data_IF_565200525207
#
_entry.id   IF_565200525207
#
_cell.length_a   1.000
_cell.length_b   1.000
_cell.length_c   1.000
_cell.angle_alpha   90.00
_cell.angle_beta   90.00
_cell.angle_gamma   90.00
#
_symmetry.space_group_name_H-M   'P 1'
#
loop_
_entity.id
_entity.type
_entity.pdbx_description
1 polymer ?
#
# COMPACT_ATOMS: atom_id res chain seq x y z
N UNK A 1 -18.61 0.12 28.98
CA UNK A 1 -19.56 0.60 27.50
C UNK A 1 -18.20 1.13 26.41
N UNK A 2 -17.46 2.39 27.19
CA UNK A 2 -16.64 3.10 26.04
C UNK A 2 -15.62 2.30 25.54
N UNK A 3 -14.99 1.31 26.18
CA UNK A 3 -13.63 0.49 25.29
C UNK A 3 -14.29 -0.10 23.90
N UNK A 4 -15.44 -0.55 24.00
CA UNK A 4 -15.93 -0.86 22.68
C UNK A 4 -16.05 -0.11 21.10
N UNK A 5 -16.53 0.92 21.62
CA UNK A 5 -16.80 1.70 20.90
C UNK A 5 -15.76 2.56 20.25
N UNK A 6 -14.38 2.36 20.69
CA UNK A 6 -13.23 3.13 20.95
C UNK A 6 -12.32 2.12 19.39
N UNK A 7 -12.54 0.50 20.10
CA UNK A 7 -12.16 -0.56 18.91
C UNK A 7 -12.96 -0.56 17.69
N UNK A 8 -14.36 -0.28 17.65
CA UNK A 8 -14.86 0.04 16.00
C UNK A 8 -14.43 1.36 15.45
N UNK A 9 -14.17 2.65 16.37
CA UNK A 9 -13.85 3.72 15.55
C UNK A 9 -12.25 3.27 14.95
N UNK A 10 -11.20 3.00 15.74
CA UNK A 10 -10.36 2.43 15.31
C UNK A 10 -9.61 1.46 13.71
N UNK A 11 -11.27 0.56 14.08
CA UNK A 11 -10.78 -0.39 13.03
C UNK A 11 -11.67 0.68 11.43
N UNK A 12 -12.71 1.70 12.23
CA UNK A 12 -13.00 2.17 11.08
C UNK A 12 -12.47 2.75 10.19
N UNK A 13 -11.33 3.86 10.98
CA UNK A 13 -10.08 4.42 10.57
C UNK A 13 -9.08 3.65 9.52
N UNK A 14 -9.30 2.55 10.18
CA UNK A 14 -8.01 1.71 9.14
C UNK A 14 -8.70 1.35 8.01
N UNK A 15 -9.95 0.93 7.76
CA UNK A 15 -10.56 -0.03 6.71
C UNK A 15 -10.91 2.04 6.00
N UNK A 16 -11.01 2.83 6.17
CA UNK A 16 -10.95 4.25 5.42
C UNK A 16 -9.70 4.35 4.97
N UNK A 17 -8.53 4.44 5.77
CA UNK A 17 -7.50 4.28 5.23
C UNK A 17 -7.15 3.67 4.18
N UNK A 18 -7.54 2.45 4.18
CA UNK A 18 -7.42 0.53 3.10
C UNK A 18 -8.21 1.25 1.69
N UNK A 19 -9.17 2.04 2.12
CA UNK A 19 -10.02 2.17 1.22
C UNK A 19 -8.92 3.57 0.09
N UNK A 20 -9.12 4.60 1.10
CA UNK A 20 -8.29 5.95 -0.01
C UNK A 20 -7.05 5.31 -0.69
N UNK A 21 -6.37 4.53 0.07
CA UNK A 21 -5.06 3.44 -1.07
C UNK A 21 -5.26 3.42 -2.07
N UNK A 22 -6.66 2.48 -1.48
CA UNK A 22 -6.92 1.36 -2.87
C UNK A 22 -7.45 2.40 -4.02
N UNK A 23 -8.25 3.42 -3.70
CA UNK A 23 -9.05 4.42 -4.69
C UNK A 23 -7.74 5.45 -5.20
N UNK A 24 -6.53 5.47 -4.72
CA UNK A 24 -5.41 6.37 -4.92
C UNK A 24 -4.93 5.52 -6.00
N UNK A 25 -4.59 4.46 -6.21
CA UNK A 25 -3.86 3.46 -7.13
C UNK A 25 -4.53 3.07 -8.30
N UNK A 26 -6.04 2.94 -8.20
CA UNK A 26 -6.86 2.47 -8.78
C UNK A 26 -7.22 3.59 -10.16
N UNK A 27 -7.13 5.08 -9.60
CA UNK A 27 -6.87 6.42 -9.86
C UNK A 27 -5.30 6.45 -10.85
N UNK A 28 -4.08 5.81 -10.39
CA UNK A 28 -3.18 6.09 -11.30
C UNK A 28 -2.76 4.96 -11.44
N UNK A 29 -3.56 3.73 -11.84
CA UNK A 29 -3.45 2.66 -12.59
C UNK A 29 -4.55 3.38 -14.24
N UNK A 30 -5.71 3.71 -13.45
CA UNK A 30 -6.62 3.52 -14.67
C UNK A 30 -5.99 5.30 -15.60
N UNK A 31 -5.26 5.96 -15.36
CA UNK A 31 -4.64 7.26 -16.01
C UNK A 31 -3.78 6.77 -16.84
N UNK A 32 -2.77 5.64 -16.52
CA UNK A 32 -1.77 4.87 -17.11
C UNK A 32 -2.69 4.10 -18.34
N UNK A 33 -3.62 3.60 -18.28
CA UNK A 33 -4.10 2.53 -19.17
C UNK A 33 -5.47 3.59 -20.10
N UNK A 34 -5.52 4.43 -19.96
CA UNK A 34 -6.23 5.22 -20.29
C UNK A 34 -5.02 6.37 -21.81
N UNK A 35 -3.81 6.37 -21.10
CA UNK A 35 -2.75 7.00 -21.89
C UNK A 35 -1.79 5.85 -22.74
N UNK A 36 -2.17 4.59 -22.40
CA UNK A 36 -1.85 3.10 -23.14
C UNK A 36 -2.80 3.38 -24.58
N UNK A 37 -3.81 3.70 -23.89
CA UNK A 37 -5.12 3.12 -25.21
C UNK A 37 -5.19 4.65 -26.32
N UNK A 38 -4.84 5.63 -26.08
CA UNK A 38 -4.62 6.69 -26.80
C UNK A 38 -3.83 6.63 -28.32
N UNK A 39 -3.19 5.52 -27.74
CA UNK A 39 -2.10 5.52 -29.12
C UNK A 39 -2.98 3.84 -30.09
N UNK A 40 -3.63 4.00 -29.58
CA UNK A 40 -4.76 2.72 -30.47
C UNK A 40 -5.91 3.66 -30.92
N UNK A 41 -5.75 4.84 -31.78
CA UNK A 41 -6.73 5.12 -32.58
C UNK A 41 -7.19 4.63 -33.83
N UNK A 42 -8.45 4.01 -33.42
CA UNK A 42 -9.39 2.93 -34.11
C UNK A 42 -10.27 3.41 -35.52
N UNK A 43 -9.23 4.86 -36.01
CA UNK A 43 -10.12 5.47 -36.78
C UNK A 43 -9.94 5.48 -38.25
N UNK A 44 -9.60 3.62 -39.00
CA UNK A 44 -9.13 3.25 -40.24
C UNK A 44 -9.49 1.78 -40.45
N UNK A 45 -10.91 1.61 -40.29
CA UNK A 45 -11.28 0.77 -40.77
C UNK A 45 -12.65 0.84 -41.60
N UNK A 46 -12.41 0.80 -42.97
CA UNK A 46 -14.11 1.19 -43.91
C UNK A 46 -14.80 0.09 -43.89
N UNK A 47 -15.76 0.00 -43.86
CA UNK A 47 -16.68 -1.44 -43.93
C UNK A 47 -16.36 -1.31 -45.45
N UNK A 48 -16.57 -2.48 -45.72
CA UNK A 48 -16.99 -2.99 -47.09
C UNK A 48 -17.58 -4.49 -47.92
N UNK A 49 -18.90 -4.56 -47.88
CA UNK A 49 -19.47 -5.34 -48.69
C UNK A 49 -18.66 -6.30 -49.47
N UNK A 50 -19.16 -7.64 -49.26
CA UNK A 50 -19.25 -8.45 -50.11
C UNK A 50 -19.78 -9.61 -50.29
N UNK A 51 -21.20 -10.31 -50.33
CA UNK A 51 -22.06 -11.33 -50.31
C UNK A 51 -21.66 -12.60 -52.04
N UNK A 52 -21.37 -13.52 -51.23
CA UNK A 52 -20.92 -14.55 -52.50
C UNK A 52 -19.47 -14.73 -53.16
N UNK A 53 -19.02 -14.98 -51.94
CA UNK A 53 -18.01 -16.53 -52.12
C UNK A 53 -16.89 -16.98 -50.92
N UNK A 54 -18.02 -17.21 -50.25
CA UNK A 54 -17.04 -18.20 -49.27
C UNK A 54 -16.64 -19.37 -49.40
N UNK A 55 -17.06 -20.54 -50.19
CA UNK A 55 -16.19 -21.61 -49.98
C UNK A 55 -14.55 -22.07 -50.72
N UNK A 56 -14.28 -21.32 -51.90
CA UNK A 56 -13.23 -21.81 -52.91
C UNK A 56 -11.88 -20.44 -52.32
N UNK A 57 -12.49 -19.56 -51.35
CA UNK A 57 -11.45 -18.22 -51.11
C UNK A 57 -10.71 -18.64 -49.82
N UNK A 58 -11.56 -19.24 -49.16
CA UNK A 58 -11.34 -19.52 -47.63
C UNK A 58 -9.85 -20.11 -47.54
N UNK A 59 -9.35 -21.17 -48.12
CA UNK A 59 -8.34 -21.82 -47.89
C UNK A 59 -7.04 -21.19 -48.36
N UNK A 60 -7.13 -19.94 -48.94
CA UNK A 60 -5.54 -19.36 -49.43
C UNK A 60 -5.84 -18.31 -48.27
N UNK A 61 -6.94 -17.83 -47.80
CA UNK A 61 -6.99 -16.39 -47.28
C UNK A 61 -6.94 -17.15 -45.53
N UNK A 62 -7.44 -18.02 -45.28
CA UNK A 62 -6.98 -18.84 -44.15
C UNK A 62 -5.37 -18.78 -43.86
N UNK A 63 -4.56 -19.31 -44.61
CA UNK A 63 -3.01 -19.41 -44.56
C UNK A 63 -2.42 -18.27 -44.19
N UNK A 64 -3.35 -17.38 -45.35
CA UNK A 64 -2.42 -15.80 -45.15
C UNK A 64 -2.82 -14.87 -43.64
N UNK A 65 -4.32 -15.32 -43.08
CA UNK A 65 -4.63 -14.53 -42.04
C UNK A 65 -4.54 -16.04 -40.81
N UNK A 66 -3.90 -16.87 -41.19
CA UNK A 66 -3.06 -17.03 -40.01
C UNK A 66 -1.55 -16.62 -40.03
N UNK A 67 -1.12 -16.40 -40.74
CA UNK A 67 0.33 -15.32 -41.21
C UNK A 67 0.25 -14.01 -40.56
N UNK A 68 -1.08 -13.32 -40.77
CA UNK A 68 -1.41 -12.29 -40.03
C UNK A 68 -1.90 -12.32 -38.42
N UNK A 69 -2.15 -13.45 -38.37
CA UNK A 69 -2.38 -13.47 -36.49
C UNK A 69 -0.97 -14.11 -36.04
N UNK A 70 -0.29 -14.01 -36.67
CA UNK A 70 1.62 -14.37 -36.44
C UNK A 70 2.08 -13.34 -36.58
N UNK A 71 1.86 -12.16 -37.08
CA UNK A 71 2.38 -11.19 -37.86
C UNK A 71 2.03 -10.18 -36.71
N UNK A 72 0.56 -10.49 -36.23
CA UNK A 72 0.60 -9.15 -35.28
C UNK A 72 -0.18 -10.08 -33.79
N UNK A 73 0.76 -11.02 -33.45
CA UNK A 73 1.26 -11.32 -32.57
C UNK A 73 2.22 -10.92 -31.31
N UNK A 74 3.33 -9.99 -32.16
CA UNK A 74 3.98 -9.70 -31.07
C UNK A 74 3.70 -8.47 -30.03
N UNK A 75 2.36 -7.90 -30.44
CA UNK A 75 2.01 -6.70 -29.20
C UNK A 75 1.32 -7.91 -28.05
N UNK A 76 0.65 -9.17 -28.46
CA UNK A 76 -0.21 -10.07 -27.11
C UNK A 76 0.54 -10.46 -25.94
N UNK A 77 2.13 -11.18 -26.69
CA UNK A 77 3.01 -11.00 -26.08
C UNK A 77 3.89 -9.90 -25.45
N UNK A 78 3.99 -9.18 -25.75
CA UNK A 78 4.98 -7.61 -25.31
C UNK A 78 3.37 -6.96 -24.21
N UNK A 79 2.78 -7.08 -23.71
CA UNK A 79 1.22 -6.78 -23.43
C UNK A 79 1.69 -7.16 -21.97
N UNK A 80 1.84 -8.78 -22.13
CA UNK A 80 1.87 -9.44 -20.28
C UNK A 80 3.62 -9.90 -20.15
N UNK A 81 4.74 -9.50 -20.84
CA UNK A 81 6.20 -9.03 -20.56
C UNK A 81 6.11 -7.43 -20.23
N UNK A 82 5.55 -6.42 -20.63
CA UNK A 82 5.75 -5.39 -20.11
C UNK A 82 4.68 -5.09 -18.81
N UNK A 83 3.85 -5.82 -18.62
CA UNK A 83 2.82 -5.75 -17.61
C UNK A 83 3.40 -6.41 -16.50
N UNK A 84 4.35 -7.11 -16.45
CA UNK A 84 5.50 -8.38 -15.51
C UNK A 84 6.91 -7.36 -15.13
N UNK A 85 7.03 -6.63 -16.47
CA UNK A 85 7.98 -5.81 -16.20
C UNK A 85 8.55 -4.45 -15.19
N UNK A 86 6.86 -4.10 -15.66
CA UNK A 86 6.16 -2.51 -14.62
C UNK A 86 5.89 -3.49 -13.49
N UNK A 87 5.21 -4.70 -13.48
CA UNK A 87 4.95 -4.94 -11.67
C UNK A 87 6.04 -5.30 -10.74
N UNK A 88 7.07 -5.94 -11.53
CA UNK A 88 8.45 -6.00 -11.15
C UNK A 88 9.39 -4.77 -10.90
N UNK A 89 9.31 -4.01 -11.36
CA UNK A 89 10.04 -2.74 -10.91
C UNK A 89 9.03 -1.93 -9.98
N UNK A 90 7.71 -2.41 -10.09
CA UNK A 90 7.03 -1.81 -8.51
C UNK A 90 6.59 -2.47 -7.42
N UNK A 91 7.57 -3.50 -7.61
CA UNK A 91 7.03 -4.34 -6.26
C UNK A 91 8.05 -3.47 -5.40
N UNK A 92 9.82 -3.55 -5.51
CA UNK A 92 10.28 -3.05 -4.70
C UNK A 92 10.33 -1.11 -3.92
N UNK A 93 8.89 -0.23 -4.96
CA UNK A 93 9.13 0.96 -4.81
C UNK A 93 7.73 1.05 -3.82
N UNK A 94 6.72 0.07 -3.76
CA UNK A 94 5.98 -0.27 -3.29
C UNK A 94 6.23 -0.61 -1.75
N UNK A 95 7.43 -1.38 -1.86
CA UNK A 95 8.20 -1.88 -0.31
C UNK A 95 8.51 -0.80 0.29
N UNK A 96 9.46 0.04 -0.46
CA UNK A 96 10.17 0.91 0.25
C UNK A 96 8.99 2.31 0.91
N UNK A 97 7.51 2.44 -0.12
CA UNK A 97 6.72 3.03 0.66
C UNK A 97 5.89 2.16 1.48
N UNK A 98 6.13 1.50 1.62
CA UNK A 98 5.12 0.69 2.72
C UNK A 98 6.25 0.57 3.76
N UNK A 99 7.54 0.56 4.05
CA UNK A 99 8.48 0.51 4.91
C UNK A 99 8.16 2.12 5.39
N UNK A 100 8.15 3.09 4.88
CA UNK A 100 8.92 4.58 4.87
C UNK A 100 7.46 5.09 6.01
N UNK A 101 6.16 4.28 5.93
CA UNK A 101 4.96 4.22 6.13
C UNK A 101 4.69 3.82 7.30
N UNK A 102 5.62 2.50 7.42
CA UNK A 102 5.23 2.03 8.63
C UNK A 102 6.20 2.55 9.93
N UNK A 103 7.21 3.05 9.21
CA UNK A 103 8.40 3.96 10.17
C UNK A 103 7.64 5.19 10.79
N UNK A 104 7.30 6.03 9.89
CA UNK A 104 6.26 7.23 10.13
C UNK A 104 5.50 6.79 11.36
N UNK A 105 4.31 5.80 11.09
CA UNK A 105 3.33 5.41 11.97
C UNK A 105 3.71 4.96 13.45
N UNK A 106 5.40 4.19 13.09
CA UNK A 106 6.10 3.74 14.24
C UNK A 106 6.65 4.99 15.40
N UNK A 107 7.61 6.15 14.47
CA UNK A 107 7.35 7.11 15.33
C UNK A 107 6.92 7.75 15.95
N UNK A 108 4.87 8.25 15.20
CA UNK A 108 3.96 8.89 15.55
C UNK A 108 3.61 8.14 17.20
N UNK A 109 3.51 6.57 17.14
CA UNK A 109 3.05 6.26 18.13
C UNK A 109 3.57 6.10 19.48
N UNK A 110 5.24 5.99 19.32
CA UNK A 110 6.49 5.94 19.90
C UNK A 110 6.38 7.13 20.84
N UNK A 111 6.30 8.46 19.59
CA UNK A 111 6.45 9.99 19.87
C UNK A 111 5.25 10.11 21.60
N UNK A 112 3.71 9.60 21.12
CA UNK A 112 2.73 9.44 21.51
C UNK A 112 2.84 8.93 23.15
N UNK A 113 3.41 7.90 22.95
CA UNK A 113 3.68 6.87 23.91
C UNK A 113 4.70 7.89 25.04
N UNK A 114 5.70 8.07 24.34
CA UNK A 114 7.11 8.51 25.37
C UNK A 114 6.20 10.31 25.71
N UNK A 115 5.15 10.83 25.47
CA UNK A 115 4.84 12.32 25.81
C UNK A 115 3.89 11.89 26.67
N UNK A 116 3.30 10.88 26.45
CA UNK A 116 2.33 10.42 27.83
C UNK A 116 3.13 9.95 28.95
N UNK A 117 4.29 9.11 29.26
CA UNK A 117 4.71 8.35 30.17
C UNK A 117 5.28 9.88 30.93
N UNK A 118 6.01 10.88 30.02
CA UNK A 118 6.20 12.16 30.65
C UNK A 118 5.07 12.69 31.96
N UNK A 119 3.98 12.66 31.04
CA UNK A 119 2.36 12.92 31.25
C UNK A 119 2.53 12.71 32.66
N UNK A 120 2.17 11.24 32.87
CA UNK A 120 1.77 10.73 34.11
C UNK A 120 2.93 11.16 35.06
N UNK A 121 4.48 11.01 34.98
CA UNK A 121 5.25 11.42 35.68
C UNK A 121 4.79 12.48 36.63
N UNK A 122 4.57 13.58 35.71
CA UNK A 122 4.53 15.22 36.18
C UNK A 122 2.66 14.83 36.83
N UNK A 123 1.91 14.21 36.39
CA UNK A 123 0.90 13.83 37.40
C UNK A 123 0.78 13.35 38.58
N UNK A 124 2.09 12.33 38.62
CA UNK A 124 2.31 12.28 39.80
C UNK A 124 3.06 12.73 41.21
N UNK A 125 4.08 13.99 40.22
CA UNK A 125 4.71 15.21 40.99
C UNK A 125 3.64 15.77 41.19
N UNK A 126 2.60 16.79 40.56
CA UNK A 126 1.31 17.13 40.53
C UNK A 126 0.92 16.76 42.32
N UNK A 127 0.29 15.37 42.32
CA UNK A 127 -0.09 14.76 43.29
C UNK A 127 0.83 14.62 44.26
N UNK A 128 2.05 14.77 44.48
CA UNK A 128 2.66 15.03 45.46
C UNK A 128 2.62 16.71 46.13
N UNK A 129 1.86 17.56 45.94
CA UNK A 129 2.01 18.62 46.25
C UNK A 129 0.48 18.97 46.68
N UNK A 130 0.09 19.60 47.49
CA UNK A 130 -1.08 20.20 47.88
C UNK A 130 -1.32 21.62 47.00
N UNK A 131 -2.48 22.52 46.63
CA UNK A 131 -2.86 23.61 46.19
C UNK A 131 -2.40 24.75 46.66
N UNK A 132 -2.43 24.73 48.08
CA UNK A 132 -1.48 25.65 49.02
C UNK A 132 -0.19 26.11 48.82
N UNK A 133 0.70 25.23 47.85
CA UNK A 133 2.31 24.89 47.91
C UNK A 133 2.67 26.03 46.73
N UNK A 134 1.73 26.99 45.79
CA UNK A 134 1.94 27.04 44.80
C UNK A 134 1.77 26.40 43.23
N UNK A 135 1.47 25.68 43.68
CA UNK A 135 1.09 24.32 42.79
C UNK A 135 0.87 24.77 40.86
N UNK A 136 1.73 24.74 40.14
CA UNK A 136 1.78 24.73 38.57
C UNK A 136 1.33 23.76 37.66
N UNK A 137 0.16 23.83 36.68
CA UNK A 137 -0.08 22.88 36.52
C UNK A 137 1.09 22.43 34.79
N UNK A 138 2.01 21.60 35.07
CA UNK A 138 3.26 21.63 33.73
C UNK A 138 3.04 20.51 32.88
N UNK A 139 1.52 19.68 33.02
CA UNK A 139 1.34 18.96 31.48
C UNK A 139 1.52 19.67 30.70
N UNK A 140 1.43 20.92 30.15
CA UNK A 140 1.33 21.86 29.10
C UNK A 140 2.62 21.48 28.41
N UNK A 141 3.84 21.64 28.97
CA UNK A 141 4.81 21.42 28.53
C UNK A 141 5.87 20.77 27.45
N UNK A 142 4.78 18.79 27.80
CA UNK A 142 4.85 17.96 27.28
C UNK A 142 4.60 18.18 25.50
N UNK A 143 5.85 18.16 24.88
CA UNK A 143 5.67 18.50 23.49
C UNK A 143 6.41 17.29 22.89
N UNK A 144 6.34 16.94 21.44
CA UNK A 144 7.19 16.25 20.49
C UNK A 144 8.63 16.59 20.81
N UNK A 145 9.18 17.69 21.17
CA UNK A 145 10.83 18.10 20.88
C UNK A 145 11.34 18.55 22.59
N UNK A 146 10.07 18.54 23.56
CA UNK A 146 10.39 18.36 25.05
C UNK A 146 10.51 16.51 25.69
N UNK A 147 9.90 15.68 25.49
CA UNK A 147 9.72 14.62 26.22
C UNK A 147 10.74 13.94 26.13
N UNK A 148 11.72 13.89 25.40
CA UNK A 148 13.13 13.28 24.97
C UNK A 148 14.50 14.21 25.99
N UNK A 149 14.19 15.22 26.11
CA UNK A 149 15.24 16.40 26.53
C UNK A 149 14.65 17.05 27.69
N UNK A 150 15.63 16.54 28.74
CA UNK A 150 15.64 16.77 30.00
C UNK A 150 15.40 18.46 30.34
N UNK A 151 16.58 18.86 29.85
CA UNK A 151 16.90 20.50 30.36
C UNK A 151 16.19 21.22 29.72
N UNK A 152 15.69 21.05 27.98
CA UNK A 152 14.58 21.72 27.63
C UNK A 152 13.12 21.60 28.33
N UNK A 153 12.75 20.38 29.25
CA UNK A 153 11.67 20.10 29.86
C UNK A 153 11.68 21.32 30.84
N UNK A 154 12.87 21.46 31.37
CA UNK A 154 13.13 22.51 32.98
C UNK A 154 13.14 23.45 32.78
N UNK A 155 13.64 23.99 31.28
CA UNK A 155 13.28 25.42 30.93
C UNK A 155 12.25 25.58 30.70
N UNK A 156 11.18 24.85 29.83
CA UNK A 156 9.86 24.90 29.85
C UNK A 156 8.82 25.17 30.69
N UNK A 157 9.22 23.92 31.82
CA UNK A 157 8.76 24.34 33.27
C UNK A 157 8.99 25.61 34.00
N UNK A 158 10.61 25.88 34.11
CA UNK A 158 10.71 27.34 34.43
C UNK A 158 10.51 28.77 34.27
N UNK A 159 10.05 28.79 32.66
CA UNK A 159 9.33 29.59 32.42
C UNK A 159 7.70 29.48 32.76
N UNK A 160 7.47 28.26 32.77
CA UNK A 160 5.59 28.48 32.70
C UNK A 160 5.29 28.88 34.32
N UNK A 161 6.13 28.13 35.68
CA UNK A 161 6.23 28.24 37.13
C UNK A 161 6.35 29.66 36.85
N UNK A 162 7.61 30.58 36.40
CA UNK A 162 7.82 31.52 36.62
C UNK A 162 6.80 32.80 36.10
N UNK A 163 5.99 32.46 34.90
CA UNK A 163 4.61 32.85 34.52
C UNK A 163 3.45 33.29 35.48
N UNK A 164 3.26 31.85 35.97
CA UNK A 164 2.34 31.98 36.42
C UNK A 164 2.68 32.14 38.28
N UNK A 165 3.88 32.37 38.77
CA UNK A 165 4.35 33.15 39.52
C UNK A 165 4.11 34.53 39.83
N UNK A 166 4.47 35.57 38.54
CA UNK A 166 4.11 37.08 38.46
C UNK A 166 3.25 37.02 38.72
N UNK A 167 1.86 35.92 37.85
CA UNK A 167 0.43 36.54 38.17
C UNK A 167 0.07 36.60 39.12
N UNK A 168 0.46 34.99 40.39
CA UNK A 168 -0.37 35.12 41.60
C UNK A 168 0.48 36.30 42.37
N UNK A 169 1.22 37.02 42.06
CA UNK A 169 2.38 37.90 43.18
C UNK A 169 3.13 37.26 43.51
N UNK A 170 3.38 36.03 43.56
CA UNK A 170 4.82 35.09 44.56
C UNK A 170 5.70 35.39 44.32
N UNK A 171 6.83 36.18 44.79
CA UNK A 171 8.45 36.46 44.55
C UNK A 171 9.08 35.87 45.58
N UNK A 172 8.59 34.83 45.87
CA UNK A 172 9.51 33.56 46.64
C UNK A 172 9.63 32.21 45.79
N UNK A 173 10.62 31.56 46.10
CA UNK A 173 11.28 30.60 45.38
C UNK A 173 9.99 29.58 46.83
N UNK A 174 8.77 28.47 46.01
CA UNK A 174 8.32 27.67 46.52
C UNK A 174 8.54 26.16 46.83
N UNK A 175 8.61 25.37 47.59
CA UNK A 175 9.26 23.97 47.64
C UNK A 175 8.45 23.27 46.16
N UNK A 176 7.84 23.56 45.51
CA UNK A 176 7.11 22.94 44.42
C UNK A 176 8.26 23.22 43.28
N UNK A 177 8.59 24.65 43.32
CA UNK A 177 9.36 24.82 42.51
C UNK A 177 11.13 24.53 42.29
N UNK A 178 11.22 24.26 43.71
CA UNK A 178 12.58 23.82 44.34
C UNK A 178 12.48 22.30 44.14
N UNK A 179 11.32 21.68 44.44
CA UNK A 179 10.96 20.02 43.79
C UNK A 179 11.49 19.78 42.52
N UNK A 180 10.75 20.56 41.80
CA UNK A 180 10.26 20.08 39.99
C UNK A 180 11.57 20.69 39.47
N UNK A 181 12.65 21.39 39.95
CA UNK A 181 13.63 22.53 38.74
C UNK A 181 15.01 21.91 39.27
N UNK A 182 15.05 21.64 40.95
CA UNK A 182 16.24 22.03 41.87
C UNK A 182 16.72 20.43 42.69
N UNK A 183 15.84 19.76 42.56
CA UNK A 183 16.25 18.73 43.34
C UNK A 183 16.44 17.48 43.04
N UNK A 184 17.47 17.21 42.83
CA UNK A 184 17.79 15.76 41.94
C UNK A 184 16.74 14.55 42.73
N UNK A 185 16.35 13.85 41.95
CA UNK A 185 15.37 12.64 42.30
C UNK A 185 14.20 12.61 41.70
N UNK A 186 13.69 11.46 41.92
CA UNK A 186 12.44 11.09 41.20
C UNK A 186 11.17 11.74 41.19
N UNK A 187 11.13 13.21 41.68
CA UNK A 187 10.07 14.29 41.45
C UNK A 187 10.71 15.38 40.19
N UNK A 188 12.18 15.07 40.09
CA UNK A 188 12.89 15.98 39.26
C UNK A 188 12.49 15.99 37.97
N UNK A 189 11.73 17.16 37.55
CA UNK A 189 11.59 17.14 35.83
C UNK A 189 12.27 16.80 34.66
N UNK A 190 13.55 17.40 35.23
CA UNK A 190 14.75 17.11 33.93
C UNK A 190 14.60 14.97 34.12
N UNK A 191 14.27 14.46 34.86
CA UNK A 191 14.67 12.98 34.74
C UNK A 191 13.46 12.15 34.08
N UNK A 192 12.57 13.11 33.90
CA UNK A 192 11.39 12.57 33.26
C UNK A 192 11.45 12.45 31.93
N UNK A 193 12.44 12.75 31.10
CA UNK A 193 12.89 12.72 29.78
C UNK A 193 13.70 11.70 29.53
N UNK A 194 14.10 11.02 30.68
CA UNK A 194 14.64 9.74 30.77
C UNK A 194 13.57 8.61 30.52
N UNK A 195 12.42 8.66 31.17
CA UNK A 195 11.31 7.93 31.04
C UNK A 195 10.78 8.11 29.96
N UNK A 196 10.27 9.10 29.40
CA UNK A 196 9.81 9.24 27.96
C UNK A 196 10.85 9.02 26.84
N UNK A 197 12.11 8.96 26.95
CA UNK A 197 13.35 8.04 25.50
C UNK A 197 13.36 6.69 26.09
N UNK A 198 13.06 6.66 27.21
CA UNK A 198 12.86 4.95 27.02
C UNK A 198 11.60 4.25 26.72
N UNK A 199 10.71 5.07 27.15
CA UNK A 199 9.10 4.63 26.64
C UNK A 199 9.20 4.65 25.09
N UNK A 200 10.06 5.92 24.72
CA UNK A 200 9.77 6.11 22.78
C UNK A 200 10.56 4.65 22.27
N UNK A 201 11.80 4.26 22.98
CA UNK A 201 12.77 3.42 22.49
C UNK A 201 12.36 1.90 22.50
N UNK A 202 11.46 1.88 23.60
CA UNK A 202 10.95 0.16 23.91
C UNK A 202 9.42 0.29 23.32
N UNK A 203 8.83 1.49 22.49
CA UNK A 203 7.57 1.55 21.93
C UNK A 203 7.52 0.69 20.61
N UNK A 204 8.83 1.96 19.96
CA UNK A 204 9.56 1.91 18.42
C UNK A 204 9.69 0.81 18.58
N UNK A 205 10.91 0.21 19.07
CA UNK A 205 11.45 -1.47 18.74
C UNK A 205 10.32 -2.36 19.03
N UNK A 206 9.02 -1.89 19.74
CA UNK A 206 8.34 -3.15 19.61
C UNK A 206 7.46 -2.76 18.76
N UNK A 207 7.27 -1.83 17.79
CA UNK A 207 5.94 -1.37 16.65
C UNK A 207 6.64 -1.23 15.12
N UNK A 208 7.77 -0.98 15.27
CA UNK A 208 8.44 -0.98 13.89
C UNK A 208 8.28 -2.69 13.20
N UNK A 209 8.79 -3.17 13.64
CA UNK A 209 9.20 -4.89 12.66
C UNK A 209 7.07 -5.17 12.57
N UNK A 210 6.35 -4.89 13.39
CA UNK A 210 5.05 -4.92 13.47
C UNK A 210 4.48 -4.45 12.74
N UNK A 211 4.94 -2.97 12.52
CA UNK A 211 3.99 -2.22 11.12
C UNK A 211 4.56 -2.49 9.80
N UNK A 212 5.69 -2.74 9.72
CA UNK A 212 7.05 -3.22 8.55
C UNK A 212 6.25 -4.43 7.80
N UNK A 213 6.25 -5.46 8.90
CA UNK A 213 5.41 -6.57 8.73
C UNK A 213 4.32 -6.16 7.52
N UNK A 214 3.01 -5.86 8.58
CA UNK A 214 1.86 -5.86 8.56
C UNK A 214 2.00 -5.10 6.85
N UNK A 215 2.72 -3.85 6.63
CA UNK A 215 2.65 -2.97 5.49
C UNK A 215 3.48 -3.66 4.34
N UNK A 216 4.24 -4.58 4.56
CA UNK A 216 4.74 -5.21 3.43
C UNK A 216 4.05 -6.46 2.97
N UNK A 217 3.52 -7.47 3.86
CA UNK A 217 2.63 -7.97 3.54
C UNK A 217 1.40 -8.00 2.90
N UNK A 218 0.86 -6.71 3.48
CA UNK A 218 0.13 -6.14 2.21
C UNK A 218 0.63 -6.14 0.75
N UNK A 219 1.50 -5.47 0.85
CA UNK A 219 2.17 -5.10 -1.11
C UNK A 219 2.40 -6.96 -1.21
N UNK A 220 2.93 -7.74 -0.69
CA UNK A 220 2.77 -9.11 -1.12
C UNK A 220 1.75 -9.81 -1.30
N UNK A 221 0.53 -9.53 -0.74
CA UNK A 221 -0.84 -9.95 -1.48
C UNK A 221 -1.26 -9.64 -2.29
N UNK A 222 -1.18 -7.86 -2.55
CA UNK A 222 -1.51 -7.53 -3.71
C UNK A 222 -0.85 -7.77 -4.81
N UNK A 223 0.31 -7.90 -4.41
CA UNK A 223 1.44 -8.78 -5.78
C UNK A 223 0.85 -9.99 -6.33
N UNK A 224 0.42 -10.30 -5.08
CA UNK A 224 0.27 -12.38 -5.24
C UNK A 224 -1.52 -12.40 -6.30
N UNK A 225 -1.94 -11.51 -6.12
CA UNK A 225 -3.16 -11.42 -6.78
C UNK A 225 -3.02 -11.27 -8.17
N UNK A 226 -1.86 -10.26 -8.48
CA UNK A 226 -1.75 -9.78 -10.12
C UNK A 226 -1.40 -10.79 -10.37
N UNK A 227 -0.18 -11.84 -9.46
CA UNK A 227 0.23 -13.03 -10.41
C UNK A 227 -0.72 -13.96 -10.77
N UNK A 228 -1.73 -14.15 -9.56
CA UNK A 228 -2.74 -15.41 -9.38
C UNK A 228 -3.19 -14.67 -10.72
N UNK A 229 -3.52 -13.71 -11.34
CA UNK A 229 -4.57 -12.73 -12.75
C UNK A 229 -3.70 -13.04 -13.59
N UNK A 230 -2.64 -12.92 -14.10
CA UNK A 230 -1.74 -13.39 -14.99
C UNK A 230 -1.61 -14.53 -15.24
N UNK A 231 -1.42 -15.59 -14.52
CA UNK A 231 -1.21 -16.81 -14.71
C UNK A 231 -2.43 -17.53 -14.97
N UNK A 232 -3.57 -16.97 -14.49
CA UNK A 232 -4.62 -17.41 -15.04
C UNK A 232 -5.41 -16.71 -16.80
N UNK A 233 -4.71 -15.90 -17.36
CA UNK A 233 -5.00 -15.31 -18.29
C UNK A 233 -4.37 -15.86 -19.53
N UNK A 234 -3.45 -16.26 -19.05
CA UNK A 234 -2.11 -17.82 -19.76
C UNK A 234 -2.88 -18.56 -19.95
N UNK A 235 -2.99 -19.07 -18.86
CA UNK A 235 -3.86 -20.30 -18.88
C UNK A 235 -5.35 -20.41 -19.42
N UNK A 236 -5.93 -19.41 -20.28
CA UNK A 236 -7.11 -19.22 -21.24
C UNK A 236 -6.85 -19.16 -22.59
N UNK A 237 -5.71 -17.96 -22.81
CA UNK A 237 -4.84 -18.32 -24.24
C UNK A 237 -4.96 -19.90 -24.30
N UNK A 238 -4.05 -20.54 -23.65
CA UNK A 238 -3.33 -21.90 -23.64
C UNK A 238 -4.40 -22.60 -24.41
N UNK A 239 -5.64 -22.68 -23.17
CA UNK A 239 -6.78 -23.92 -23.77
C UNK A 239 -7.80 -22.81 -24.98
N UNK A 240 -7.40 -21.40 -25.43
CA UNK A 240 -7.99 -21.45 -26.79
C UNK A 240 -7.53 -22.09 -27.98
N UNK A 241 -5.29 -21.64 -27.98
CA UNK A 241 -5.03 -22.33 -28.68
C UNK A 241 -5.39 -23.57 -28.57
N UNK A 242 -5.12 -24.81 -27.51
CA UNK A 242 -5.10 -25.85 -28.18
C UNK A 242 -6.63 -26.15 -28.53
N UNK A 243 -8.23 -25.96 -28.12
CA UNK A 243 -9.32 -25.86 -29.28
C UNK A 243 -9.27 -25.67 -30.49
N UNK A 244 -8.20 -24.78 -31.07
CA UNK A 244 -8.08 -23.85 -32.26
C UNK A 244 -7.51 -25.29 -32.94
N UNK A 245 -6.17 -26.05 -32.31
CA UNK A 245 -5.65 -26.67 -33.19
C UNK A 245 -6.30 -28.32 -33.07
N UNK A 246 -7.24 -28.65 -32.08
CA UNK A 246 -7.91 -29.48 -32.09
C UNK A 246 -9.28 -29.26 -33.38
N UNK A 247 -10.02 -28.58 -33.33
CA UNK A 247 -10.76 -27.95 -34.41
C UNK A 247 -9.81 -27.99 -35.94
N UNK A 248 -8.62 -27.75 -35.86
CA UNK A 248 -7.95 -27.51 -37.25
C UNK A 248 -7.36 -29.04 -37.87
N UNK A 249 -7.38 -30.08 -36.98
CA UNK A 249 -6.42 -31.56 -36.96
C UNK A 249 -8.27 -32.46 -37.46
N UNK A 250 -9.37 -32.09 -36.86
CA UNK A 250 -10.80 -32.55 -37.14
C UNK A 250 -10.28 -31.96 -38.94
N UNK A 251 -10.51 -30.95 -38.83
CA UNK A 251 -10.91 -30.06 -40.02
C UNK A 251 -10.15 -30.62 -41.19
N UNK A 252 -9.06 -30.54 -41.15
CA UNK A 252 -7.87 -31.53 -41.96
C UNK A 252 -7.79 -33.02 -42.55
N UNK A 253 -8.25 -33.81 -41.06
CA UNK A 253 -8.47 -35.37 -40.97
C UNK A 253 -9.78 -35.19 -42.18
N UNK A 254 -10.77 -33.98 -42.26
CA UNK A 254 -11.91 -34.62 -43.20
C UNK A 254 -11.28 -33.93 -44.36
N UNK A 255 -10.50 -32.61 -44.69
CA UNK A 255 -10.31 -32.87 -45.77
C UNK A 255 -9.26 -33.81 -46.51
N UNK A 256 -8.50 -34.80 -46.03
CA UNK A 256 -7.81 -35.86 -46.25
C UNK A 256 -8.77 -37.01 -46.68
N UNK A 257 -9.63 -37.11 -46.21
CA UNK A 257 -10.85 -38.37 -46.14
C UNK A 257 -11.36 -38.31 -47.43
N UNK A 258 -12.03 -36.81 -47.49
CA UNK A 258 -12.73 -36.49 -48.78
C UNK A 258 -11.90 -36.66 -49.82
N UNK A 259 -10.49 -36.11 -49.91
CA UNK A 259 -9.43 -36.79 -51.36
C UNK A 259 -9.75 -38.06 -51.39
N UNK A 260 -9.21 -38.71 -50.61
CA UNK A 260 -9.02 -40.35 -50.63
C UNK A 260 -10.07 -40.65 -51.60
N UNK A 261 -11.67 -40.21 -50.96
CA UNK A 261 -12.86 -40.84 -51.45
C UNK A 261 -12.72 -40.24 -52.82
N UNK A 262 -12.49 -39.59 -53.47
CA UNK A 262 -12.65 -38.76 -55.06
C UNK A 262 -11.65 -39.26 -55.82
N UNK A 263 -10.63 -39.56 -55.18
CA UNK A 263 -9.56 -40.21 -55.92
C UNK A 263 -10.20 -41.88 -56.88
N UNK A 264 -10.77 -42.60 -55.41
CA UNK A 264 -11.87 -43.89 -55.93
C UNK A 264 -12.80 -43.81 -56.30
N UNK A 265 -13.55 -43.05 -57.10
CA UNK A 265 -14.39 -42.67 -57.85
C UNK A 265 -14.09 -42.46 -58.73
N UNK A 266 -13.00 -41.66 -59.44
CA UNK A 266 -11.95 -41.16 -60.56
C UNK A 266 -11.26 -42.06 -61.25
N UNK A 267 -10.76 -43.40 -60.76
CA UNK A 267 -10.77 -44.70 -60.85
C UNK A 267 -11.54 -45.65 -61.37
N UNK A 268 -12.65 -45.80 -60.87
CA UNK A 268 -14.19 -46.51 -61.20
C UNK A 268 -14.56 -45.82 -62.36
N UNK A 269 -14.14 -44.75 -62.94
CA UNK A 269 -14.70 -44.06 -64.54
C UNK A 269 -13.93 -44.34 -65.64
N UNK A 270 -12.97 -45.11 -65.40
CA UNK A 270 -11.82 -44.60 -66.06
C UNK A 270 -11.46 -46.47 -66.78
N UNK A 271 -12.51 -47.27 -66.25
CA UNK A 271 -12.54 -48.47 -66.60
C UNK A 271 -14.17 -48.16 -67.45
#
# INVERSE_FOLDING_TARGET
MKEKQQKCKEQCDKEIQKIILKDKMEKELMDKFATLHTDIQNDAIPTCFCEKSLANKVEKGCLRCGGILCAAMPELGSIGGSFLYALNAWKPTAITAAKDAALAEATDAATKAGMNAVRLKIEGLLASFTKEQGLVDLRQIVTSSTYNNGPVLVESARKLINDSYKIAGINRTTSFQNTALTSPGELYVGDFAKVGATTYDTTFASQKPLLEAAKVDAVNATYASFQIAIIASIVAILVIVLAMVIIYLILRYRRKKKMKRKLQYIKLLKE
#
